data_IF_604210737940
#
_entry.id   IF_604210737940
#
_cell.length_a   1.000
_cell.length_b   1.000
_cell.length_c   1.000
_cell.angle_alpha   90.00
_cell.angle_beta   90.00
_cell.angle_gamma   90.00
#
_symmetry.space_group_name_H-M   'P 1'
#
loop_
_entity.id
_entity.type
_entity.pdbx_description
1 polymer ?
#
# COMPACT_ATOMS: atom_id res chain seq x y z
N UNK A 1 27.97 -63.74 55.67
CA UNK A 1 26.97 -62.54 55.17
C UNK A 1 27.51 -61.25 54.74
N UNK A 2 28.48 -61.58 54.44
CA UNK A 2 29.73 -60.53 53.19
C UNK A 2 29.01 -60.93 52.07
N UNK A 3 29.32 -62.03 50.96
CA UNK A 3 28.50 -62.02 49.96
C UNK A 3 27.29 -61.94 49.60
N UNK A 4 26.67 -61.25 50.35
CA UNK A 4 25.01 -60.87 50.28
C UNK A 4 24.85 -59.00 49.93
N UNK A 5 25.79 -59.05 50.53
CA UNK A 5 25.88 -57.01 50.31
C UNK A 5 26.47 -57.14 49.18
N UNK A 6 27.63 -57.77 48.62
CA UNK A 6 28.60 -57.54 47.47
C UNK A 6 27.53 -57.69 46.47
N UNK A 7 27.10 -58.61 45.85
CA UNK A 7 25.42 -58.56 45.19
C UNK A 7 24.52 -57.42 44.99
N UNK A 8 24.60 -57.24 46.04
CA UNK A 8 22.98 -55.75 46.31
C UNK A 8 23.91 -54.73 45.83
N UNK A 9 25.05 -54.32 45.76
CA UNK A 9 25.53 -53.25 45.60
C UNK A 9 26.04 -53.37 44.04
N UNK A 10 26.40 -54.54 43.36
CA UNK A 10 26.70 -54.98 41.76
C UNK A 10 25.41 -54.31 41.10
N UNK A 11 24.18 -55.29 41.62
CA UNK A 11 22.90 -54.63 41.29
C UNK A 11 22.72 -52.99 41.36
N UNK A 12 22.89 -52.93 42.16
CA UNK A 12 22.74 -51.04 42.21
C UNK A 12 23.75 -50.62 41.46
N UNK A 13 24.93 -50.94 40.95
CA UNK A 13 25.80 -49.86 40.06
C UNK A 13 25.35 -50.51 38.68
N UNK A 14 24.58 -51.91 38.33
CA UNK A 14 24.32 -51.96 37.52
C UNK A 14 22.99 -51.40 36.73
N UNK A 15 21.57 -51.21 37.84
CA UNK A 15 20.65 -50.46 37.53
C UNK A 15 21.20 -48.91 37.47
N UNK A 16 22.03 -48.10 38.15
CA UNK A 16 22.13 -46.68 37.59
C UNK A 16 22.93 -46.55 36.42
N UNK A 17 23.94 -47.36 35.89
CA UNK A 17 24.45 -47.15 34.59
C UNK A 17 23.92 -47.97 33.62
N UNK A 18 22.64 -48.49 33.63
CA UNK A 18 21.11 -48.73 32.85
C UNK A 18 20.45 -47.09 32.67
N UNK A 19 20.16 -46.96 33.63
CA UNK A 19 19.58 -45.47 34.11
C UNK A 19 20.10 -44.74 33.58
N UNK A 20 21.57 -44.10 33.70
CA UNK A 20 21.93 -43.26 32.82
C UNK A 20 22.11 -43.35 31.32
N UNK A 21 22.22 -44.63 31.17
CA UNK A 21 22.61 -44.80 29.68
C UNK A 21 21.17 -44.70 29.00
N UNK A 22 19.84 -44.76 29.18
CA UNK A 22 18.75 -44.40 28.75
C UNK A 22 18.44 -42.97 28.94
N UNK A 23 18.57 -42.65 30.15
CA UNK A 23 18.40 -40.84 30.05
C UNK A 23 19.36 -40.30 29.04
N UNK A 24 20.47 -40.57 28.87
CA UNK A 24 21.54 -40.08 28.09
C UNK A 24 20.88 -40.06 26.65
N UNK A 25 20.51 -41.34 26.30
CA UNK A 25 20.35 -41.39 24.93
C UNK A 25 18.56 -40.50 25.14
N UNK A 26 17.82 -40.19 25.63
CA UNK A 26 16.32 -39.46 25.46
C UNK A 26 16.79 -38.60 25.40
N UNK A 27 17.63 -37.78 26.18
CA UNK A 27 18.07 -36.55 26.29
C UNK A 27 18.46 -35.80 25.06
N UNK A 28 19.48 -36.61 24.25
CA UNK A 28 19.73 -36.21 22.85
C UNK A 28 18.46 -37.01 21.61
N UNK A 29 17.73 -37.78 22.08
CA UNK A 29 16.94 -37.93 20.90
C UNK A 29 15.99 -36.62 21.25
N UNK A 30 15.52 -36.04 22.27
CA UNK A 30 14.64 -35.13 22.20
C UNK A 30 15.62 -33.44 21.71
N UNK A 31 17.18 -33.54 22.55
CA UNK A 31 17.73 -32.25 21.59
C UNK A 31 17.67 -32.60 19.91
N UNK A 32 17.68 -33.69 19.76
CA UNK A 32 17.97 -33.34 18.28
C UNK A 32 16.27 -33.20 17.14
N UNK A 33 15.13 -33.35 18.30
CA UNK A 33 14.03 -32.62 17.50
C UNK A 33 14.11 -31.35 17.96
N UNK A 34 13.88 -30.49 18.65
CA UNK A 34 14.63 -29.47 18.56
C UNK A 34 15.68 -28.07 17.37
N UNK A 35 16.11 -29.42 17.32
CA UNK A 35 17.54 -28.87 16.32
C UNK A 35 16.56 -28.80 14.90
N UNK A 36 16.03 -29.87 14.58
CA UNK A 36 14.88 -30.06 13.51
C UNK A 36 13.98 -28.68 13.54
N UNK A 37 13.17 -28.71 14.49
CA UNK A 37 12.70 -27.55 14.42
C UNK A 37 13.45 -26.01 13.63
N UNK A 38 14.60 -26.17 15.03
CA UNK A 38 15.20 -24.55 14.22
C UNK A 38 15.72 -24.47 13.03
N UNK A 39 16.19 -25.88 12.34
CA UNK A 39 16.72 -25.92 11.18
C UNK A 39 15.34 -25.25 9.97
N UNK A 40 14.32 -26.06 10.72
CA UNK A 40 13.38 -25.83 9.78
C UNK A 40 12.52 -24.31 9.21
N UNK A 41 12.46 -23.36 10.69
CA UNK A 41 12.37 -22.11 11.00
C UNK A 41 13.41 -21.39 10.15
N UNK A 42 14.91 -21.56 10.43
CA UNK A 42 15.89 -20.94 9.36
C UNK A 42 15.67 -21.24 8.18
N UNK A 43 15.33 -22.63 7.78
CA UNK A 43 14.93 -22.49 6.61
C UNK A 43 13.82 -21.78 6.16
N UNK A 44 12.66 -21.69 6.60
CA UNK A 44 11.78 -20.84 6.29
C UNK A 44 12.33 -19.24 5.90
N UNK A 45 12.85 -18.92 7.21
CA UNK A 45 13.25 -17.05 7.23
C UNK A 45 14.25 -17.13 6.31
N UNK A 46 14.88 -18.45 6.01
CA UNK A 46 16.37 -18.17 4.66
C UNK A 46 15.18 -18.34 3.30
N UNK A 47 14.14 -18.75 3.07
CA UNK A 47 13.59 -18.82 1.99
C UNK A 47 12.53 -17.36 2.01
N UNK A 48 11.98 -17.35 3.01
CA UNK A 48 11.15 -15.71 2.79
C UNK A 48 11.87 -14.93 2.62
N UNK A 49 13.26 -14.55 3.68
CA UNK A 49 14.51 -13.71 3.28
C UNK A 49 14.71 -13.27 1.09
N UNK A 50 15.10 -14.96 1.05
CA UNK A 50 15.05 -14.53 -0.62
C UNK A 50 14.18 -14.50 -1.43
N UNK A 51 12.61 -14.82 -1.44
CA UNK A 51 11.81 -14.75 -2.24
C UNK A 51 11.25 -13.18 -1.63
N UNK A 52 11.72 -12.45 -1.30
CA UNK A 52 11.36 -10.74 -0.47
C UNK A 52 12.73 -9.89 -1.42
N UNK A 53 13.54 -10.59 -1.54
CA UNK A 53 15.03 -10.02 -2.39
C UNK A 53 14.62 -9.94 -4.04
N UNK A 54 13.79 -11.29 -4.49
CA UNK A 54 13.38 -10.88 -5.91
C UNK A 54 11.95 -10.01 -6.10
N UNK A 55 11.27 -9.71 -5.24
CA UNK A 55 10.10 -8.50 -4.92
C UNK A 55 10.50 -7.62 -5.06
N UNK A 56 12.05 -6.58 -4.37
CA UNK A 56 12.69 -5.80 -4.17
C UNK A 56 13.64 -5.66 -6.20
N UNK A 57 13.65 -6.60 -6.87
CA UNK A 57 14.41 -6.48 -8.17
C UNK A 57 13.21 -6.62 -9.33
N UNK A 58 12.41 -5.77 -9.18
CA UNK A 58 10.91 -5.77 -10.04
C UNK A 58 11.65 -4.56 -10.73
N UNK A 59 12.71 -4.17 -11.79
CA UNK A 59 12.64 -2.77 -12.32
C UNK A 59 11.68 -2.43 -12.99
N UNK A 60 10.86 -3.03 -13.89
CA UNK A 60 9.80 -2.42 -14.40
C UNK A 60 9.02 -1.53 -13.04
N UNK A 61 8.70 -1.69 -12.17
CA UNK A 61 8.26 -0.79 -11.03
C UNK A 61 9.17 0.68 -10.51
N UNK A 62 10.18 0.34 -9.94
CA UNK A 62 10.91 1.58 -9.69
C UNK A 62 10.87 2.58 -11.22
N UNK A 63 11.21 2.00 -12.14
CA UNK A 63 11.34 2.69 -13.46
C UNK A 63 9.76 3.29 -14.12
N UNK A 64 8.64 2.43 -13.47
CA UNK A 64 7.40 2.92 -13.77
C UNK A 64 7.31 4.04 -12.44
N UNK A 65 7.78 4.17 -11.44
CA UNK A 65 7.58 5.20 -9.78
C UNK A 65 8.13 6.00 -10.73
N UNK A 66 9.44 6.20 -11.36
CA UNK A 66 10.28 7.35 -11.56
C UNK A 66 9.54 7.96 -12.89
N UNK A 67 9.53 7.57 -13.59
CA UNK A 67 8.33 8.02 -15.02
C UNK A 67 7.34 8.69 -14.47
N UNK A 68 6.50 8.03 -13.49
CA UNK A 68 5.36 8.60 -12.81
C UNK A 68 5.85 9.96 -12.14
N UNK A 69 7.13 10.05 -11.06
CA UNK A 69 7.92 11.15 -10.22
C UNK A 69 8.26 12.17 -11.52
N UNK A 70 8.47 12.00 -12.37
CA UNK A 70 9.07 13.02 -13.54
C UNK A 70 7.43 13.36 -14.25
N UNK A 71 6.70 12.62 -14.72
CA UNK A 71 5.66 13.18 -15.36
C UNK A 71 4.77 14.03 -14.25
N UNK A 72 4.48 13.79 -12.90
CA UNK A 72 3.94 14.81 -12.14
C UNK A 72 4.66 16.19 -11.61
N UNK A 73 6.13 15.71 -11.52
CA UNK A 73 6.96 16.98 -11.45
C UNK A 73 6.40 18.13 -12.45
N UNK A 74 6.25 17.51 -13.80
CA UNK A 74 6.27 19.11 -14.71
C UNK A 74 4.56 19.20 -14.52
N UNK A 75 3.58 18.61 -14.19
CA UNK A 75 2.34 19.03 -14.00
C UNK A 75 2.37 20.41 -12.51
N UNK A 76 3.31 19.69 -11.48
CA UNK A 76 3.10 20.95 -11.05
C UNK A 76 3.16 22.06 -11.01
N UNK A 77 3.86 23.13 -11.63
CA UNK A 77 3.67 24.04 -11.89
C UNK A 77 2.42 24.76 -12.70
N UNK A 78 1.68 23.98 -13.18
CA UNK A 78 0.58 24.40 -14.00
C UNK A 78 -0.47 24.19 -12.47
N UNK A 79 -0.72 22.97 -11.78
CA UNK A 79 -1.37 23.27 -10.80
C UNK A 79 -1.08 24.25 -9.81
N UNK A 80 -0.05 24.76 -9.49
CA UNK A 80 -0.26 25.51 -8.39
C UNK A 80 -0.26 26.78 -9.28
N UNK A 81 -0.19 27.62 -10.36
CA UNK A 81 -0.89 28.37 -11.35
C UNK A 81 -2.36 28.35 -11.41
N UNK A 82 -3.04 27.16 -11.11
CA UNK A 82 -3.97 26.72 -11.00
C UNK A 82 -4.85 27.05 -10.21
N UNK A 83 -4.51 26.70 -8.90
CA UNK A 83 -4.76 26.76 -7.60
C UNK A 83 -4.65 28.26 -6.92
N UNK A 84 -3.96 28.93 -7.52
CA UNK A 84 -3.55 30.28 -7.73
C UNK A 84 -4.93 31.05 -8.10
N UNK A 85 -5.43 30.81 -9.29
CA UNK A 85 -6.64 31.01 -9.73
C UNK A 85 -8.22 30.22 -9.21
N UNK A 86 -7.82 29.30 -8.89
CA UNK A 86 -9.28 28.28 -8.78
C UNK A 86 -10.39 29.66 -7.34
N UNK A 87 -9.86 30.50 -6.78
CA UNK A 87 -10.84 31.34 -6.63
C UNK A 87 -11.74 32.77 -7.81
N UNK A 88 -11.56 32.46 -8.90
CA UNK A 88 -11.41 33.54 -9.72
C UNK A 88 -12.59 32.86 -10.76
N UNK A 89 -13.55 32.93 -10.63
CA UNK A 89 -14.84 32.89 -11.64
C UNK A 89 -14.74 33.78 -12.94
N UNK A 90 -14.26 32.81 -14.29
CA UNK A 90 -14.22 33.11 -15.23
C UNK A 90 -14.92 34.16 -15.91
N UNK A 91 -14.16 35.40 -16.57
CA UNK A 91 -14.84 36.32 -17.03
C UNK A 91 -16.17 36.33 -17.80
N UNK A 92 -15.85 35.48 -18.69
CA UNK A 92 -16.90 34.73 -19.64
C UNK A 92 -17.96 34.51 -19.12
N UNK A 93 -17.63 33.91 -17.89
CA UNK A 93 -19.25 33.58 -17.18
C UNK A 93 -19.91 34.50 -16.34
N UNK A 94 -19.07 35.60 -15.95
CA UNK A 94 -19.75 36.87 -15.24
C UNK A 94 -20.36 37.77 -16.50
N UNK A 95 -19.90 37.73 -17.84
CA UNK A 95 -20.75 38.03 -18.54
C UNK A 95 -21.75 37.67 -19.16
N UNK A 96 -21.70 36.16 -19.54
CA UNK A 96 -22.85 35.79 -19.40
C UNK A 96 -23.94 35.70 -18.33
N UNK A 97 -23.66 35.66 -17.26
CA UNK A 97 -24.33 35.94 -15.83
C UNK A 97 -25.16 37.26 -15.53
N UNK A 98 -24.32 38.42 -16.04
CA UNK A 98 -25.29 39.69 -16.28
C UNK A 98 -26.20 39.99 -17.62
N UNK A 99 -25.83 39.03 -18.79
CA UNK A 99 -26.76 39.07 -19.82
C UNK A 99 -27.83 38.09 -19.57
N UNK A 100 -27.91 37.32 -18.71
CA UNK A 100 -29.32 36.70 -18.40
C UNK A 100 -30.37 37.50 -17.27
N UNK A 101 -29.00 38.00 -16.20
CA UNK A 101 -29.61 38.94 -15.20
C UNK A 101 -30.52 39.62 -15.97
N UNK A 102 -30.20 40.21 -17.08
CA UNK A 102 -30.89 41.55 -18.07
C UNK A 102 -32.00 41.04 -18.97
N UNK A 103 -32.90 39.53 -18.36
CA UNK A 103 -33.67 38.86 -18.90
C UNK A 103 -33.63 38.36 -20.34
N UNK A 104 -32.20 38.38 -21.08
CA UNK A 104 -32.10 38.16 -22.35
C UNK A 104 -32.20 36.29 -22.20
N UNK A 105 -32.96 35.38 -23.07
CA UNK A 105 -32.70 34.31 -23.78
C UNK A 105 -31.31 34.01 -24.19
N UNK A 106 -30.75 32.65 -24.13
CA UNK A 106 -29.88 32.11 -24.60
C UNK A 106 -29.78 32.08 -26.25
N UNK A 107 -31.01 32.41 -26.73
CA UNK A 107 -31.17 32.61 -27.98
C UNK A 107 -30.47 33.84 -28.61
N UNK A 108 -31.11 34.85 -27.87
CA UNK A 108 -30.25 36.30 -28.32
C UNK A 108 -29.08 36.23 -28.29
N UNK A 109 -28.65 36.19 -27.23
CA UNK A 109 -26.97 36.05 -26.58
C UNK A 109 -26.09 34.98 -27.58
N UNK A 110 -26.92 33.83 -28.13
CA UNK A 110 -26.24 33.41 -29.24
C UNK A 110 -25.82 33.72 -30.70
N UNK A 111 -27.13 34.70 -30.54
CA UNK A 111 -27.11 35.16 -31.52
C UNK A 111 -26.23 36.91 -31.62
N UNK A 112 -26.52 37.71 -30.60
CA UNK A 112 -25.31 38.90 -30.49
C UNK A 112 -23.87 38.26 -30.32
N UNK A 113 -23.74 37.13 -29.60
CA UNK A 113 -22.26 36.94 -29.35
C UNK A 113 -21.60 36.05 -30.77
N UNK A 114 -22.46 35.79 -31.64
CA UNK A 114 -22.27 34.92 -32.98
C UNK A 114 -21.81 33.38 -32.43
N UNK A 115 -21.92 32.74 -31.46
CA UNK A 115 -21.79 31.31 -31.19
C UNK A 115 -23.13 30.33 -31.69
N UNK A 116 -22.73 28.91 -31.68
CA UNK A 116 -23.80 28.28 -31.34
C UNK A 116 -24.85 28.28 -30.36
N UNK A 117 -25.69 28.04 -30.67
CA UNK A 117 -26.98 28.02 -29.23
C UNK A 117 -26.48 26.99 -28.36
N UNK A 118 -25.73 25.61 -28.88
CA UNK A 118 -25.87 24.99 -27.90
C UNK A 118 -24.40 25.49 -27.15
N UNK A 119 -23.70 26.42 -27.52
CA UNK A 119 -22.40 27.11 -26.57
C UNK A 119 -22.70 28.02 -25.87
N UNK A 120 -24.42 28.75 -26.14
CA UNK A 120 -24.47 29.25 -25.28
C UNK A 120 -25.62 28.73 -24.18
N UNK A 121 -26.11 27.56 -24.84
CA UNK A 121 -26.18 27.13 -23.31
C UNK A 121 -25.67 26.36 -21.94
N UNK A 122 -24.86 25.76 -22.98
CA UNK A 122 -23.36 25.53 -21.78
C UNK A 122 -22.74 26.48 -21.11
N UNK A 123 -22.64 27.82 -21.47
CA UNK A 123 -21.81 28.82 -20.81
C UNK A 123 -23.17 29.52 -19.45
N UNK A 124 -24.48 29.17 -20.05
CA UNK A 124 -25.52 29.80 -19.28
C UNK A 124 -25.51 28.78 -18.35
N UNK A 125 -25.52 27.38 -18.19
CA UNK A 125 -25.32 26.47 -17.15
C UNK A 125 -24.38 26.69 -16.30
N UNK A 126 -23.01 26.90 -16.74
CA UNK A 126 -21.84 26.98 -15.97
C UNK A 126 -21.50 28.43 -15.19
N UNK A 127 -22.48 29.08 -15.63
CA UNK A 127 -22.75 30.60 -15.31
C UNK A 127 -23.56 30.77 -13.92
N UNK A 128 -24.61 30.01 -13.67
CA UNK A 128 -25.00 29.07 -12.74
C UNK A 128 -24.41 28.39 -11.15
N UNK A 129 -23.48 27.08 -11.94
CA UNK A 129 -23.28 26.62 -10.94
C UNK A 129 -21.75 27.45 -10.54
N UNK A 130 -21.07 28.47 -10.96
CA UNK A 130 -19.94 29.32 -10.98
C UNK A 130 -20.29 30.34 -9.79
N UNK A 131 -21.51 30.37 -9.50
CA UNK A 131 -22.24 31.12 -8.50
C UNK A 131 -22.42 30.86 -7.66
N UNK A 132 -22.58 29.52 -7.35
CA UNK A 132 -23.75 28.47 -6.69
C UNK A 132 -24.96 28.63 -6.28
N UNK A 133 -25.69 28.98 -7.52
CA UNK A 133 -26.71 29.26 -6.88
C UNK A 133 -27.97 28.02 -7.18
N UNK A 134 -27.21 27.21 -7.49
CA UNK A 134 -27.73 25.76 -8.17
C UNK A 134 -27.70 24.42 -7.34
N UNK A 135 -28.38 24.75 -5.99
CA UNK A 135 -28.99 23.60 -5.76
C UNK A 135 -30.13 24.09 -4.99
#
# INVERSE_FOLDING_TARGET
MTHATLTLNILFSVLCTVAGVTGFIFIRRRQRREREKIKTLCRKVKSALNDNEDIRKTPVFADSLKNASIVTGFQQPRLELQAGKAGRVPEKYKFFAGLIARGMSTNEISEILGISPAEAGQLATLSVISRGEGW
#
